data_IF_963128852674
#
_entry.id   IF_963128852674
#
_cell.length_a   1.000
_cell.length_b   1.000
_cell.length_c   1.000
_cell.angle_alpha   90.00
_cell.angle_beta   90.00
_cell.angle_gamma   90.00
#
_symmetry.space_group_name_H-M   'P 1'
#
loop_
_entity.id
_entity.type
_entity.pdbx_description
1 polymer ?
#
# COMPACT_ATOMS: atom_id res chain seq x y z
N UNK A 1 7.72 21.00 -3.23
CA UNK A 1 6.33 19.55 -3.63
C UNK A 1 7.14 18.39 -3.36
N UNK A 2 6.22 17.69 -1.90
CA UNK A 2 6.80 16.61 -1.26
C UNK A 2 7.08 15.28 -2.02
N UNK A 3 7.66 14.46 -1.70
CA UNK A 3 7.57 13.08 -2.61
C UNK A 3 7.50 12.14 -1.57
N UNK A 4 6.63 11.20 -2.08
CA UNK A 4 6.81 9.83 -1.72
C UNK A 4 7.57 8.78 -2.13
N UNK A 5 8.19 8.08 -1.34
CA UNK A 5 9.80 7.08 -1.62
C UNK A 5 8.24 5.87 -1.89
N UNK A 6 8.60 5.19 -3.36
CA UNK A 6 8.41 4.11 -3.56
C UNK A 6 8.75 2.79 -4.14
N UNK A 7 9.41 1.87 -4.07
CA UNK A 7 9.33 1.14 -2.43
C UNK A 7 10.59 0.54 -2.00
N UNK A 8 10.71 0.48 -0.63
CA UNK A 8 11.71 0.01 -0.13
C UNK A 8 12.13 -1.58 -0.34
N UNK A 9 10.66 -2.40 -0.18
CA UNK A 9 10.98 -4.12 0.14
C UNK A 9 9.57 -4.11 -0.91
N UNK A 10 9.86 -4.72 -2.08
CA UNK A 10 8.79 -5.56 -2.83
C UNK A 10 8.84 -6.32 -3.54
N UNK A 11 8.39 -7.71 -3.64
CA UNK A 11 8.55 -8.88 -4.53
C UNK A 11 8.78 -9.19 -6.15
N UNK A 12 8.12 -7.84 -6.71
CA UNK A 12 8.21 -8.18 -8.11
C UNK A 12 9.20 -7.06 -8.82
N UNK A 13 9.80 -6.42 -8.18
CA UNK A 13 11.25 -5.73 -8.89
C UNK A 13 12.67 -5.49 -7.92
N UNK A 14 12.42 -6.69 -7.07
CA UNK A 14 14.14 -6.99 -6.25
C UNK A 14 14.64 -7.27 -7.44
N UNK A 15 16.44 -7.29 -6.90
CA UNK A 15 17.45 -7.29 -8.05
C UNK A 15 17.55 -9.14 -7.49
N UNK A 16 17.81 -9.50 -8.87
CA UNK A 16 17.94 -10.82 -9.00
C UNK A 16 18.86 -11.68 -7.55
N UNK A 17 20.31 -10.93 -7.78
CA UNK A 17 21.56 -11.41 -6.41
C UNK A 17 20.25 -11.94 -5.39
N UNK A 18 19.75 -10.94 -4.53
CA UNK A 18 19.05 -11.15 -3.07
C UNK A 18 18.24 -12.16 -3.56
N UNK A 19 17.52 -12.59 -4.37
CA UNK A 19 16.84 -13.91 -4.37
C UNK A 19 17.59 -15.22 -4.15
N UNK A 20 19.19 -14.81 -4.33
CA UNK A 20 20.26 -16.78 -4.43
C UNK A 20 20.67 -16.37 -3.16
N UNK A 21 20.18 -15.09 -1.93
CA UNK A 21 21.22 -15.20 -1.06
C UNK A 21 20.56 -16.32 0.23
N UNK A 22 21.01 -16.82 0.78
CA UNK A 22 20.34 -17.82 2.02
C UNK A 22 19.69 -16.55 2.84
N UNK A 23 18.63 -16.87 3.61
CA UNK A 23 18.24 -16.80 4.56
C UNK A 23 19.23 -15.44 6.00
N UNK A 24 19.93 -15.77 6.24
CA UNK A 24 20.49 -14.90 7.15
C UNK A 24 21.47 -14.09 6.32
N UNK A 25 21.91 -13.67 5.19
CA UNK A 25 22.40 -13.20 3.95
C UNK A 25 21.54 -12.33 3.79
N UNK A 26 20.36 -12.77 3.48
CA UNK A 26 18.87 -11.78 2.86
C UNK A 26 18.76 -11.16 3.73
N UNK A 27 18.18 -11.27 4.80
CA UNK A 27 18.45 -10.49 6.59
C UNK A 27 19.36 -9.45 6.68
N UNK A 28 20.35 -9.53 6.39
CA UNK A 28 21.12 -8.47 6.74
C UNK A 28 20.98 -7.48 5.00
N UNK A 29 20.98 -8.10 4.21
CA UNK A 29 20.87 -7.32 2.91
C UNK A 29 19.36 -6.24 2.71
N UNK A 30 18.11 -6.44 3.66
CA UNK A 30 17.26 -5.88 3.79
C UNK A 30 17.34 -4.87 4.49
N UNK A 31 18.14 -5.14 5.74
CA UNK A 31 18.33 -4.47 7.15
C UNK A 31 19.51 -2.74 6.02
N UNK A 32 20.48 -3.64 5.30
CA UNK A 32 21.23 -2.80 4.91
C UNK A 32 20.78 -1.51 3.89
N UNK A 33 19.89 -2.09 2.87
CA UNK A 33 19.36 -1.91 1.46
C UNK A 33 18.34 -0.23 2.24
N UNK A 34 17.84 -0.70 3.75
CA UNK A 34 16.01 0.05 3.68
C UNK A 34 17.12 1.54 4.61
N UNK A 35 18.53 1.10 5.60
CA UNK A 35 19.33 2.01 6.15
C UNK A 35 19.76 2.80 4.65
N UNK A 36 20.46 2.29 3.58
CA UNK A 36 21.43 2.92 2.97
C UNK A 36 20.30 4.39 1.94
N UNK A 37 18.86 3.41 1.71
CA UNK A 37 18.19 4.35 1.16
C UNK A 37 17.48 5.86 2.16
N UNK A 38 16.85 5.01 3.13
CA UNK A 38 16.72 5.91 4.14
C UNK A 38 17.65 7.10 4.32
N UNK A 39 18.76 6.75 4.79
CA UNK A 39 19.95 7.77 5.27
C UNK A 39 20.32 8.44 4.08
N UNK A 40 20.46 7.72 2.54
CA UNK A 40 20.63 9.13 1.41
C UNK A 40 19.19 9.87 1.08
N UNK A 41 18.21 9.48 1.49
CA UNK A 41 17.23 10.63 1.37
C UNK A 41 16.67 11.18 2.25
N UNK A 42 17.42 11.32 3.83
CA UNK A 42 17.12 12.05 5.04
C UNK A 42 17.16 13.45 4.39
N UNK A 43 15.63 13.97 4.94
CA UNK A 43 15.53 15.22 5.20
C UNK A 43 14.72 15.80 3.74
N UNK A 44 15.02 14.87 2.39
CA UNK A 44 14.43 14.95 1.36
C UNK A 44 13.09 14.29 1.01
N UNK A 45 12.92 13.19 1.66
CA UNK A 45 11.15 12.36 1.20
C UNK A 45 10.97 11.82 3.34
N UNK A 46 10.08 12.29 3.51
CA UNK A 46 9.33 12.51 4.85
C UNK A 46 7.99 11.05 4.75
N UNK A 47 7.78 10.51 3.79
CA UNK A 47 6.85 9.35 3.73
C UNK A 47 6.79 8.39 2.32
N UNK A 48 7.27 7.16 2.83
CA UNK A 48 7.73 5.98 2.10
C UNK A 48 7.05 4.86 2.56
N UNK A 49 6.55 3.89 1.18
CA UNK A 49 6.28 2.86 1.43
C UNK A 49 7.14 1.63 1.45
N UNK A 50 7.29 1.25 2.67
CA UNK A 50 8.07 0.29 3.61
C UNK A 50 8.42 -1.16 3.05
N UNK A 51 6.66 -1.57 2.58
CA UNK A 51 6.71 -2.83 2.01
C UNK A 51 5.41 -2.79 0.87
N UNK A 52 5.75 -3.01 0.13
CA UNK A 52 4.53 -3.11 -1.19
C UNK A 52 4.33 -4.54 -1.56
N UNK A 53 2.81 -4.93 -1.53
CA UNK A 53 2.33 -5.62 -1.55
C UNK A 53 1.97 -7.50 -1.31
N UNK A 54 2.20 -7.32 0.42
CA UNK A 54 3.01 -8.47 0.57
C UNK A 54 1.99 -9.99 0.77
N UNK A 55 0.80 -9.05 0.94
CA UNK A 55 -0.63 -9.83 0.83
C UNK A 55 -0.47 -10.86 -0.46
N UNK A 56 -1.45 -11.81 0.01
CA UNK A 56 -1.95 -13.10 -1.04
C UNK A 56 -2.98 -12.15 -1.84
N UNK A 57 -3.26 -12.07 -3.27
CA UNK A 57 -4.39 -12.10 -3.69
C UNK A 57 -5.52 -13.21 -3.56
N UNK A 58 -4.86 -14.64 -3.10
CA UNK A 58 -5.95 -15.91 -2.20
C UNK A 58 -6.34 -15.56 -1.27
N UNK A 59 -6.02 -14.44 -0.31
CA UNK A 59 -6.67 -13.87 0.93
C UNK A 59 -8.11 -14.41 1.18
N UNK A 60 -8.83 -15.22 2.33
CA UNK A 60 -10.18 -14.57 2.14
C UNK A 60 -10.93 -13.89 3.24
N UNK A 61 -10.21 -12.98 4.03
CA UNK A 61 -10.97 -12.45 4.87
C UNK A 61 -10.93 -12.64 5.98
N UNK A 62 -10.50 -13.63 6.62
CA UNK A 62 -10.33 -14.44 7.81
C UNK A 62 -8.97 -14.48 8.02
N UNK A 63 -8.53 -13.56 8.88
CA UNK A 63 -6.53 -13.12 8.90
C UNK A 63 -6.15 -13.27 7.77
N UNK A 64 -5.27 -13.05 6.82
CA UNK A 64 -4.07 -12.66 6.25
C UNK A 64 -2.92 -13.76 5.70
N UNK A 65 -3.25 -13.89 4.85
CA UNK A 65 -2.05 -14.56 3.59
C UNK A 65 -0.85 -14.07 3.24
N UNK A 66 0.08 -14.48 3.73
CA UNK A 66 1.30 -13.85 2.94
C UNK A 66 1.44 -14.39 1.90
N UNK A 67 1.78 -13.39 0.60
CA UNK A 67 1.92 -13.76 -0.68
C UNK A 67 3.26 -15.18 -0.82
N UNK A 68 3.40 -16.09 -1.44
CA UNK A 68 4.43 -16.82 -1.57
C UNK A 68 5.35 -16.23 -2.25
N UNK A 69 6.27 -15.44 -1.54
CA UNK A 69 7.68 -14.95 -2.38
C UNK A 69 8.73 -15.40 -1.92
N UNK A 70 10.05 -15.05 -2.79
CA UNK A 70 11.67 -15.36 -2.47
C UNK A 70 11.46 -14.71 -0.80
N UNK A 71 11.16 -13.65 -0.47
CA UNK A 71 11.00 -12.98 0.88
C UNK A 71 10.69 -13.79 1.87
N UNK A 72 9.39 -13.82 1.87
CA UNK A 72 8.16 -14.34 2.84
C UNK A 72 8.85 -15.88 3.01
N UNK A 73 9.19 -16.94 1.92
CA UNK A 73 9.60 -18.27 2.21
C UNK A 73 11.47 -18.18 2.63
N UNK A 74 12.09 -17.11 2.80
CA UNK A 74 13.92 -17.27 3.25
C UNK A 74 13.62 -16.04 4.44
N UNK A 75 12.74 -15.19 4.48
CA UNK A 75 12.76 -14.28 5.91
C UNK A 75 11.22 -14.22 6.44
N UNK A 76 10.84 -15.19 6.84
CA UNK A 76 9.49 -15.05 7.16
C UNK A 76 8.29 -13.55 8.14
N UNK A 77 9.84 -13.17 8.72
CA UNK A 77 9.22 -11.65 9.70
C UNK A 77 10.48 -10.26 8.79
N UNK A 78 9.98 -10.44 7.68
CA UNK A 78 11.34 -9.75 6.71
C UNK A 78 10.22 -8.28 7.27
N UNK A 79 8.58 -8.29 6.83
CA UNK A 79 8.23 -7.42 6.95
C UNK A 79 8.31 -6.55 8.61
N UNK A 80 8.15 -7.12 9.50
CA UNK A 80 8.85 -6.74 10.87
C UNK A 80 9.77 -5.74 11.18
N UNK A 81 11.06 -6.55 10.03
CA UNK A 81 12.50 -6.30 10.26
C UNK A 81 12.49 -4.88 9.33
N UNK A 82 11.47 -4.96 8.32
CA UNK A 82 11.50 -3.64 7.64
C UNK A 82 11.44 -2.36 8.41
N UNK A 83 9.83 -2.14 8.78
CA UNK A 83 9.47 -1.33 9.35
C UNK A 83 10.17 -0.54 10.83
N UNK A 84 10.92 -1.75 11.77
CA UNK A 84 11.53 -1.87 13.11
C UNK A 84 13.23 -0.98 12.51
N UNK A 85 13.68 -1.67 11.27
CA UNK A 85 15.06 -0.82 10.75
C UNK A 85 14.59 0.70 9.87
N UNK A 86 13.50 0.49 9.20
CA UNK A 86 13.23 2.01 8.97
C UNK A 86 12.80 2.86 9.95
N UNK A 87 11.93 2.39 10.89
CA UNK A 87 11.77 3.65 12.27
C UNK A 87 13.10 3.97 12.77
N UNK A 88 13.79 2.68 12.96
CA UNK A 88 15.15 3.05 13.90
C UNK A 88 16.27 3.85 12.93
N UNK A 89 16.22 4.16 11.92
CA UNK A 89 17.23 4.36 11.41
C UNK A 89 16.67 6.25 10.64
N UNK A 90 15.22 5.81 10.27
CA UNK A 90 14.53 7.24 9.99
C UNK A 90 13.26 7.97 11.10
N UNK A 91 13.42 8.13 11.89
CA UNK A 91 12.31 8.35 13.08
C UNK A 91 11.68 9.11 12.80
N UNK A 92 11.38 9.92 11.63
CA UNK A 92 10.92 10.90 11.54
C UNK A 92 9.94 11.01 10.14
N UNK A 93 10.23 9.73 9.39
CA UNK A 93 9.47 9.53 8.27
C UNK A 93 8.35 8.62 8.70
N UNK A 94 7.30 9.09 7.71
CA UNK A 94 5.82 8.37 7.74
C UNK A 94 6.42 7.05 7.50
N UNK A 95 6.02 5.66 8.00
CA UNK A 95 5.94 4.80 7.08
C UNK A 95 4.53 3.70 6.68
N UNK A 96 4.79 3.15 5.34
CA UNK A 96 3.37 3.09 5.04
C UNK A 96 3.60 1.51 4.42
N UNK A 97 2.33 0.35 4.67
CA UNK A 97 2.31 -0.36 3.71
C UNK A 97 1.18 -0.37 2.63
N UNK A 98 1.33 -0.80 1.40
CA UNK A 98 1.00 -0.36 0.17
C UNK A 98 0.47 -1.68 -0.33
N UNK A 99 -0.81 -1.55 -1.28
CA UNK A 99 -1.66 -2.55 -1.90
C UNK A 99 -2.52 -2.35 -2.58
N UNK A 100 -2.45 -3.34 -4.12
CA UNK A 100 -3.89 -3.02 -4.63
C UNK A 100 -5.07 -4.16 -4.39
N UNK A 101 -5.77 -4.02 -4.96
CA UNK A 101 -7.30 -4.43 -4.73
C UNK A 101 -7.71 -4.44 -3.07
N UNK A 102 -7.25 -2.77 -2.61
CA UNK A 102 -7.79 -3.33 -1.08
C UNK A 102 -8.64 -1.64 -0.97
N UNK A 103 -9.64 -1.40 -1.87
CA UNK A 103 -10.07 -0.01 -2.17
C UNK A 103 -11.37 -0.54 -1.01
N UNK A 104 -11.93 -1.09 -0.93
CA UNK A 104 -13.40 -1.72 -0.35
C UNK A 104 -13.59 -2.28 0.54
N UNK A 105 -14.46 -3.36 0.73
CA UNK A 105 -14.58 -4.26 2.10
C UNK A 105 -15.21 -5.97 0.76
N UNK A 106 -14.22 -6.77 0.94
CA UNK A 106 -13.89 -7.85 0.34
C UNK A 106 -12.55 -8.58 1.08
N UNK A 107 -12.21 -9.89 0.25
CA UNK A 107 -11.83 -11.18 1.02
C UNK A 107 -10.40 -10.33 0.96
N UNK A 108 -9.59 -9.76 0.31
CA UNK A 108 -8.44 -9.05 0.28
C UNK A 108 -7.80 -7.63 1.23
N UNK A 109 -8.66 -7.15 0.81
CA UNK A 109 -8.93 -5.78 1.72
C UNK A 109 -9.13 -6.16 3.27
N UNK A 110 -10.00 -7.11 3.62
CA UNK A 110 -10.52 -7.24 5.07
C UNK A 110 -9.36 -7.99 5.62
N UNK A 111 -8.77 -9.08 4.99
CA UNK A 111 -6.96 -9.93 5.57
C UNK A 111 -6.05 -8.47 5.67
N UNK A 112 -5.99 -7.80 4.98
CA UNK A 112 -5.09 -6.00 4.44
C UNK A 112 -5.32 -5.71 6.26
N UNK A 113 -6.77 -5.43 6.46
CA UNK A 113 -7.12 -4.46 7.33
C UNK A 113 -6.58 -5.43 8.48
N UNK A 114 -7.29 -6.60 8.95
CA UNK A 114 -6.75 -7.14 10.24
C UNK A 114 -5.07 -7.17 10.31
N UNK A 115 -4.17 -7.63 9.30
CA UNK A 115 -2.34 -7.70 8.84
C UNK A 115 -2.48 -6.02 9.92
N UNK A 116 -2.81 -5.03 9.01
CA UNK A 116 -2.45 -3.72 9.96
C UNK A 116 -2.80 -3.45 11.17
N UNK A 117 -4.08 -3.95 11.52
CA UNK A 117 -4.10 -4.30 13.12
C UNK A 117 -3.20 -4.92 13.64
N UNK A 118 -2.98 -6.13 13.27
CA UNK A 118 -2.16 -6.79 14.28
C UNK A 118 -0.54 -6.05 13.98
N UNK A 119 -0.22 -5.46 13.36
CA UNK A 119 1.12 -4.28 13.13
C UNK A 119 0.99 -3.74 14.39
N UNK A 120 -0.24 -3.04 14.92
CA UNK A 120 -0.47 -2.17 15.54
C UNK A 120 -0.34 -2.42 16.74
N UNK A 121 -1.02 -3.39 16.85
CA UNK A 121 -1.56 -4.48 18.03
C UNK A 121 0.12 -5.29 18.67
N UNK A 122 1.00 -5.14 17.98
CA UNK A 122 2.21 -5.95 18.34
C UNK A 122 3.10 -4.91 18.33
N UNK A 123 2.95 -3.55 18.43
CA UNK A 123 3.68 -2.31 18.49
C UNK A 123 4.75 -2.23 17.38
N UNK A 124 4.42 -2.62 16.14
CA UNK A 124 5.78 -2.92 15.11
C UNK A 124 5.20 -1.17 14.47
N UNK A 125 5.83 -0.44 14.09
CA UNK A 125 5.53 1.31 13.85
C UNK A 125 5.55 1.54 12.76
N UNK A 126 4.57 0.90 11.99
CA UNK A 126 3.46 1.69 10.88
C UNK A 126 2.18 2.78 11.19
N UNK A 127 2.82 3.97 10.61
CA UNK A 127 2.35 5.14 10.54
C UNK A 127 0.85 5.33 9.43
N UNK A 128 0.77 4.50 8.41
CA UNK A 128 -0.04 4.29 7.15
C UNK A 128 -0.22 3.13 6.15
N UNK A 129 -1.48 3.19 5.89
CA UNK A 129 -1.75 2.02 5.13
C UNK A 129 -2.34 3.06 3.15
N UNK A 130 -1.55 2.74 2.23
CA UNK A 130 -1.17 3.27 1.38
C UNK A 130 -2.75 2.06 -0.04
N UNK A 131 -3.34 2.67 -0.43
CA UNK A 131 -4.61 2.10 -1.05
C UNK A 131 -4.50 2.62 -2.32
N UNK A 132 -3.94 1.51 -3.21
CA UNK A 132 -3.27 1.73 -4.61
C UNK A 132 -4.48 2.37 -5.40
N UNK A 133 -5.27 1.61 -5.71
CA UNK A 133 -6.77 2.32 -6.10
C UNK A 133 -6.59 2.23 -8.04
N UNK A 134 -6.00 0.75 -8.21
CA UNK A 134 -6.17 0.61 -10.03
C UNK A 134 -7.52 0.08 -10.04
N UNK A 135 -8.81 0.19 -10.47
CA UNK A 135 -9.83 -0.16 -10.94
C UNK A 135 -10.45 0.05 -11.80
N UNK A 136 -11.50 -0.57 -12.22
CA UNK A 136 -11.60 -0.46 -13.49
C UNK A 136 -13.34 0.02 -13.66
N UNK A 137 -13.98 1.04 -14.42
CA UNK A 137 -15.34 1.59 -14.57
C UNK A 137 -16.54 -0.06 -14.16
N UNK A 138 -16.40 -0.73 -14.64
CA UNK A 138 -16.73 -2.35 -14.56
C UNK A 138 -16.63 -2.85 -13.12
N UNK A 139 -15.57 -2.48 -12.76
CA UNK A 139 -15.24 -3.23 -11.18
C UNK A 139 -14.66 -1.99 -10.65
N UNK A 140 -15.34 -1.79 -9.59
CA UNK A 140 -14.72 -0.87 -8.46
C UNK A 140 -15.52 -0.36 -7.73
N UNK A 141 -15.14 -0.29 -6.48
CA UNK A 141 -15.94 -0.13 -4.99
C UNK A 141 -16.83 0.72 -4.73
N UNK A 142 -18.02 0.61 -4.62
CA UNK A 142 -19.26 1.16 -3.94
C UNK A 142 -18.67 2.38 -2.42
N UNK A 143 -19.22 3.61 -2.82
CA UNK A 143 -18.64 4.70 -2.02
C UNK A 143 -18.84 4.34 -0.83
N UNK A 144 -19.81 3.64 -0.35
CA UNK A 144 -19.79 3.37 0.90
C UNK A 144 -18.83 2.40 1.81
N UNK A 145 -18.46 1.46 0.96
CA UNK A 145 -17.57 0.35 1.07
C UNK A 145 -16.20 1.45 1.03
N UNK A 146 -15.83 2.09 0.17
CA UNK A 146 -14.69 3.47 0.55
C UNK A 146 -14.55 4.05 1.66
N UNK A 147 -15.75 4.54 1.95
CA UNK A 147 -15.95 5.33 3.14
C UNK A 147 -15.82 4.51 4.65
N UNK A 148 -16.25 3.23 4.31
CA UNK A 148 -16.38 2.15 5.84
C UNK A 148 -14.58 2.34 6.13
N UNK A 149 -14.05 1.93 5.23
CA UNK A 149 -12.77 1.03 4.90
C UNK A 149 -11.99 1.97 5.88
N UNK A 150 -11.88 3.43 5.15
CA UNK A 150 -10.85 4.54 5.46
C UNK A 150 -11.19 4.81 7.01
N UNK A 151 -12.44 4.82 7.30
CA UNK A 151 -13.01 5.18 8.33
C UNK A 151 -12.52 4.29 9.67
N UNK A 152 -12.24 2.80 9.36
CA UNK A 152 -11.90 1.94 10.03
C UNK A 152 -10.56 1.77 10.16
N UNK A 153 -9.64 2.54 9.17
CA UNK A 153 -8.20 2.54 9.13
C UNK A 153 -7.91 3.64 10.10
N UNK A 154 -9.14 5.06 10.55
CA UNK A 154 -8.95 5.88 11.01
C UNK A 154 -9.05 5.41 13.11
N UNK A 155 -9.50 4.48 12.63
CA UNK A 155 -9.82 3.94 14.56
C UNK A 155 -8.58 2.87 14.35
N UNK A 156 -7.90 2.48 13.81
CA UNK A 156 -6.72 1.74 14.02
C UNK A 156 -5.43 2.90 14.72
N UNK A 157 -5.79 4.57 14.27
CA UNK A 157 -4.69 5.32 14.49
C UNK A 157 -3.53 5.37 13.29
N UNK A 158 -4.21 4.96 12.04
CA UNK A 158 -3.01 5.35 10.97
C UNK A 158 -3.63 5.69 9.90
N UNK A 159 -2.72 6.64 8.94
CA UNK A 159 -3.09 7.64 8.00
C UNK A 159 -3.77 6.17 6.89
N UNK A 160 -4.17 7.07 5.89
CA UNK A 160 -4.62 6.62 4.52
C UNK A 160 -3.96 7.36 3.79
N UNK A 161 -3.53 7.28 2.36
CA UNK A 161 -3.30 7.54 1.05
C UNK A 161 -4.15 6.76 0.41
N UNK A 162 -4.63 7.10 -0.79
CA UNK A 162 -5.01 6.89 -1.60
C UNK A 162 -3.61 6.86 -2.75
N UNK A 163 -3.48 6.49 -3.59
CA UNK A 163 -1.60 6.41 -4.20
C UNK A 163 -1.28 5.93 -5.67
N UNK A 164 -2.12 5.64 -5.83
CA UNK A 164 -1.83 5.21 -7.28
C UNK A 164 -3.36 5.22 -8.33
N UNK A 165 -3.94 6.03 -7.78
CA UNK A 165 -5.38 6.22 -8.50
C UNK A 165 -5.78 5.84 -9.67
N UNK A 166 -5.93 4.96 -10.72
CA UNK A 166 -6.10 5.21 -11.92
C UNK A 166 -7.75 4.20 -12.24
N UNK A 167 -8.26 4.88 -13.72
CA UNK A 167 -9.38 4.10 -13.63
C UNK A 167 -9.73 3.69 -15.14
N UNK A 168 -9.39 2.13 -15.57
CA UNK A 168 -9.69 1.41 -16.71
C UNK A 168 -10.46 1.95 -17.20
N UNK A 169 -10.70 2.25 -18.39
CA UNK A 169 -12.13 2.19 -19.29
C UNK A 169 -12.84 1.10 -19.25
N UNK A 170 -11.92 -0.53 -19.63
CA UNK A 170 -12.25 -1.46 -19.75
C UNK A 170 -13.04 -1.82 -21.25
N UNK A 171 -11.80 -0.84 -22.36
CA UNK A 171 -12.52 -0.73 -23.81
C UNK A 171 -13.38 -0.26 -23.97
N UNK A 172 -14.18 0.49 -23.01
CA UNK A 172 -15.39 1.34 -23.91
C UNK A 172 -14.99 2.88 -23.20
N UNK A 173 -13.49 3.64 -23.76
CA UNK A 173 -13.46 4.70 -23.43
C UNK A 173 -14.49 5.92 -23.82
N UNK A 174 -15.06 5.37 -24.63
CA UNK A 174 -15.84 6.51 -25.55
C UNK A 174 -17.02 6.42 -24.91
N UNK A 175 -17.52 8.20 -24.80
CA UNK A 175 -18.58 8.61 -24.36
C UNK A 175 -19.69 8.65 -24.66
N UNK A 176 -20.18 7.47 -25.68
CA UNK A 176 -21.41 7.37 -26.76
C UNK A 176 -22.15 6.37 -25.59
N UNK A 177 -20.85 5.35 -24.25
CA UNK A 177 -21.60 4.41 -23.86
C UNK A 177 -22.01 5.36 -22.24
N UNK A 178 -21.69 6.23 -21.84
CA UNK A 178 -20.97 7.05 -21.13
C UNK A 178 -20.13 6.72 -19.97
N UNK A 179 -18.93 5.97 -20.88
CA UNK A 179 -17.78 5.81 -20.19
C UNK A 179 -16.91 6.59 -19.46
N UNK A 180 -16.92 7.53 -20.01
CA UNK A 180 -16.00 9.07 -18.79
C UNK A 180 -17.45 9.77 -17.84
N UNK A 181 -18.04 9.45 -18.07
CA UNK A 181 -19.01 9.62 -17.14
C UNK A 181 -19.20 8.57 -15.77
N UNK A 182 -18.72 7.44 -15.96
CA UNK A 182 -18.50 6.29 -14.93
C UNK A 182 -16.87 6.61 -14.54
N UNK A 183 -15.95 6.73 -15.16
CA UNK A 183 -14.89 7.25 -14.83
C UNK A 183 -14.88 8.03 -14.35
N UNK A 184 -15.23 9.78 -14.45
CA UNK A 184 -15.76 10.60 -13.04
C UNK A 184 -16.33 10.57 -11.91
N UNK A 185 -17.38 9.37 -11.89
CA UNK A 185 -17.90 9.24 -10.51
C UNK A 185 -17.03 7.75 -9.99
N UNK A 186 -16.30 7.21 -10.64
CA UNK A 186 -15.41 6.48 -9.66
C UNK A 186 -14.16 7.62 -9.11
N UNK A 187 -13.91 8.02 -9.81
CA UNK A 187 -12.78 9.16 -9.47
C UNK A 187 -12.92 10.69 -8.07
N UNK A 188 -14.36 10.41 -8.53
CA UNK A 188 -15.92 11.51 -7.53
C UNK A 188 -15.55 10.91 -6.05
N UNK A 189 -16.27 9.50 -6.24
CA UNK A 189 -16.17 8.61 -4.95
C UNK A 189 -15.03 8.51 -4.09
N UNK A 190 -13.81 8.02 -4.75
CA UNK A 190 -12.80 7.84 -4.17
C UNK A 190 -12.02 9.14 -3.41
N UNK A 191 -12.56 10.32 -3.97
CA UNK A 191 -11.88 11.69 -3.65
C UNK A 191 -12.57 11.86 -2.38
N UNK A 192 -14.46 11.99 -2.64
CA UNK A 192 -15.02 12.07 -1.53
C UNK A 192 -14.89 11.25 -0.13
N UNK A 193 -14.65 9.71 -0.60
CA UNK A 193 -14.87 9.43 0.78
C UNK A 193 -13.23 9.40 1.81
N UNK A 194 -12.19 9.64 0.77
CA UNK A 194 -11.00 10.11 1.49
C UNK A 194 -11.18 11.81 2.21
N UNK A 195 -11.93 12.40 1.13
CA UNK A 195 -11.84 13.76 2.02
C UNK A 195 -13.06 13.72 3.22
N UNK A 196 -14.03 12.53 3.62
CA UNK A 196 -14.74 12.71 4.42
C UNK A 196 -14.29 12.09 5.81
N UNK A 197 -12.67 11.61 5.57
CA UNK A 197 -12.09 11.01 6.50
C UNK A 197 -10.68 11.37 6.63
N UNK A 198 -10.44 12.23 7.77
CA UNK A 198 -9.39 13.20 8.28
C UNK A 198 -7.84 12.06 8.38
N UNK A 199 -8.32 11.19 8.63
CA UNK A 199 -7.26 10.47 8.76
C UNK A 199 -6.29 10.21 7.15
N UNK A 200 -7.38 10.39 5.79
CA UNK A 200 -6.46 10.07 4.46
C UNK A 200 -6.33 11.99 4.41
N UNK A 201 -5.05 11.56 3.90
CA UNK A 201 -4.01 12.99 3.79
C UNK A 201 -3.24 12.77 2.61
N UNK A 202 -3.42 11.57 2.00
CA UNK A 202 -2.54 11.72 0.62
C UNK A 202 -3.76 11.15 -0.42
N UNK A 203 -3.86 11.63 -1.87
CA UNK A 203 -4.77 11.29 -2.72
C UNK A 203 -3.49 11.37 -4.25
N UNK A 204 -3.37 10.44 -4.70
CA UNK A 204 -1.90 10.45 -5.98
C UNK A 204 -2.80 9.31 -6.80
N UNK A 205 -2.58 10.31 -8.32
CA UNK A 205 -3.26 9.74 -9.50
C UNK A 205 -1.73 8.87 -9.97
N UNK A 206 -2.11 7.61 -11.19
CA UNK A 206 -0.82 6.69 -11.41
C UNK A 206 -0.66 7.50 -12.63
N UNK A 207 -0.09 8.30 -13.04
CA UNK A 207 0.04 9.09 -14.12
C UNK A 207 -0.35 10.32 -14.41
N UNK A 208 0.09 10.98 -15.59
CA UNK A 208 -0.27 12.59 -16.39
C UNK A 208 -1.43 12.18 -17.02
N UNK A 209 -0.68 11.96 -17.96
CA UNK A 209 -1.36 11.73 -19.68
C UNK A 209 -1.71 10.00 -19.93
N UNK A 210 -2.57 9.88 -20.71
CA UNK A 210 -3.46 8.58 -21.62
C UNK A 210 -2.35 8.31 -22.64
#
# INVERSE_FOLDING_TARGET
MAFRGHALIWHSMAPKWIENEDSNTMKQSIINHITTVLKHYEGKIDTWDVVNEAIDDGSNGNGWKFRNSFLYQKVPDFIDIAFKTARQVSPKTKLFYNDYNTEGIWAKSESVYQFVADLKKRNIPIDGVGIQYHVGIKVQPQYNKIDNLISRYCKLGVEVHITELDVSCDDNCNDYDGGEGKQSQVYTNALKACLNNSCCTGFLVWGIGD
#
